data_IF_106919849052
#
_entry.id   IF_106919849052
#
_cell.length_a   1.000
_cell.length_b   1.000
_cell.length_c   1.000
_cell.angle_alpha   90.00
_cell.angle_beta   90.00
_cell.angle_gamma   90.00
#
_symmetry.space_group_name_H-M   'P 1'
#
loop_
_entity.id
_entity.type
_entity.pdbx_description
1 polymer ?
#
# COMPACT_ATOMS: atom_id res chain seq x y z
N UNK A 1 60.85 22.33 -26.63
CA UNK A 1 60.56 21.56 -27.99
C UNK A 1 60.54 20.33 -27.24
N UNK A 2 59.28 19.91 -27.21
CA UNK A 2 58.91 18.39 -26.90
C UNK A 2 57.81 18.37 -27.92
N UNK A 3 57.77 17.25 -28.51
CA UNK A 3 56.60 16.71 -29.34
C UNK A 3 56.08 15.39 -28.92
N UNK A 4 54.78 15.09 -28.86
CA UNK A 4 53.86 14.15 -28.74
C UNK A 4 52.94 14.18 -29.66
N UNK A 5 52.57 13.04 -30.38
CA UNK A 5 51.21 12.82 -31.07
C UNK A 5 50.00 12.16 -30.30
N UNK A 6 49.03 12.94 -30.81
CA UNK A 6 48.21 12.27 -32.16
C UNK A 6 47.15 11.57 -31.70
N UNK A 7 45.53 12.01 -31.30
CA UNK A 7 44.66 10.84 -31.91
C UNK A 7 43.52 11.93 -32.91
N UNK A 8 43.00 10.94 -34.00
CA UNK A 8 42.46 12.03 -34.51
C UNK A 8 41.09 10.62 -34.53
N UNK A 9 40.54 11.08 -34.28
CA UNK A 9 38.38 10.20 -34.14
C UNK A 9 38.24 10.59 -35.91
N UNK A 10 37.96 9.37 -36.56
CA UNK A 10 37.39 9.37 -37.99
C UNK A 10 35.90 8.99 -37.93
N UNK A 11 35.10 10.44 -38.61
CA UNK A 11 33.70 10.53 -38.75
C UNK A 11 33.66 9.71 -40.33
N UNK A 12 33.08 8.39 -40.57
CA UNK A 12 32.38 8.48 -41.59
C UNK A 12 31.96 6.64 -41.59
N UNK A 13 29.97 6.49 -41.58
CA UNK A 13 29.81 5.27 -42.51
C UNK A 13 28.25 5.68 -42.42
N UNK A 14 27.39 5.90 -43.20
CA UNK A 14 25.94 5.68 -43.40
C UNK A 14 26.23 4.25 -44.31
N UNK A 15 25.65 3.61 -44.24
CA UNK A 15 25.18 2.44 -45.32
C UNK A 15 23.88 2.10 -45.30
N UNK A 16 23.50 2.53 -46.35
CA UNK A 16 22.11 2.30 -46.97
C UNK A 16 21.89 0.49 -47.07
N UNK A 17 20.64 0.32 -46.65
CA UNK A 17 20.45 -0.95 -46.98
C UNK A 17 19.08 -0.63 -47.38
N UNK A 18 18.76 -0.96 -48.91
CA UNK A 18 16.69 -0.79 -49.54
C UNK A 18 16.54 -2.22 -49.98
N UNK A 19 15.67 -2.99 -49.78
CA UNK A 19 14.30 -3.02 -50.38
C UNK A 19 14.77 -4.22 -50.83
N UNK A 20 13.50 -5.03 -51.74
CA UNK A 20 12.88 -6.55 -52.25
C UNK A 20 13.12 -7.44 -51.61
N UNK A 21 11.98 -8.32 -51.53
CA UNK A 21 11.28 -9.32 -52.73
C UNK A 21 9.44 -9.70 -52.54
N UNK A 22 9.18 -9.53 -53.71
CA UNK A 22 7.56 -9.82 -54.14
C UNK A 22 7.98 -11.34 -53.94
N UNK A 23 6.43 -11.36 -53.96
CA UNK A 23 5.61 -12.79 -54.32
C UNK A 23 6.22 -13.86 -55.32
N UNK A 24 6.27 -14.96 -54.86
CA UNK A 24 5.76 -16.05 -56.03
C UNK A 24 5.85 -17.30 -54.92
N UNK A 25 4.68 -18.25 -54.89
CA UNK A 25 5.03 -20.00 -54.54
C UNK A 25 4.22 -20.67 -54.54
N UNK A 26 3.07 -20.78 -55.82
CA UNK A 26 2.69 -21.61 -55.63
C UNK A 26 2.55 -23.27 -55.55
N UNK A 27 1.65 -24.17 -54.90
CA UNK A 27 1.39 -25.46 -55.05
C UNK A 27 2.41 -26.47 -54.50
N UNK A 28 1.82 -27.05 -53.41
CA UNK A 28 1.52 -28.50 -52.55
C UNK A 28 3.04 -29.15 -51.83
N UNK A 29 2.86 -30.10 -51.41
CA UNK A 29 1.87 -31.24 -51.35
C UNK A 29 1.16 -31.52 -49.57
N UNK A 30 0.26 -31.96 -49.86
CA UNK A 30 -0.34 -32.80 -48.23
C UNK A 30 0.61 -33.20 -47.20
N UNK A 31 0.83 -32.73 -46.44
CA UNK A 31 1.42 -33.23 -44.80
C UNK A 31 0.95 -34.51 -44.71
N UNK A 32 1.33 -35.09 -43.81
CA UNK A 32 1.13 -36.79 -43.53
C UNK A 32 0.19 -36.25 -42.01
N UNK A 33 -0.86 -36.70 -42.07
CA UNK A 33 -1.97 -36.62 -40.78
C UNK A 33 -0.70 -37.02 -39.52
N UNK A 34 0.13 -36.23 -38.66
CA UNK A 34 0.12 -36.50 -37.58
C UNK A 34 -0.73 -37.05 -36.33
N UNK A 35 -0.19 -38.55 -36.21
CA UNK A 35 -1.10 -38.91 -35.20
C UNK A 35 -0.97 -37.88 -33.91
N UNK A 36 -1.94 -37.93 -33.01
CA UNK A 36 -2.32 -37.14 -31.44
C UNK A 36 -1.60 -38.17 -30.72
N UNK A 37 0.11 -37.40 -30.59
CA UNK A 37 1.15 -37.58 -29.45
C UNK A 37 0.34 -37.25 -28.47
N UNK A 38 -0.48 -38.15 -28.03
CA UNK A 38 -1.52 -37.98 -26.30
C UNK A 38 -0.26 -38.38 -25.31
N UNK A 39 0.83 -37.22 -25.04
CA UNK A 39 1.40 -37.07 -23.72
C UNK A 39 0.90 -36.93 -22.88
N UNK A 40 0.09 -38.09 -22.67
CA UNK A 40 -0.39 -38.20 -20.82
C UNK A 40 0.62 -37.62 -19.90
N UNK A 41 -0.10 -35.91 -19.60
CA UNK A 41 0.20 -35.33 -18.57
C UNK A 41 0.41 -35.97 -17.20
N UNK A 42 1.42 -36.09 -16.58
CA UNK A 42 1.58 -37.09 -15.06
C UNK A 42 0.21 -36.46 -14.57
N UNK A 43 -0.23 -37.94 -14.11
CA UNK A 43 -1.55 -37.70 -13.53
C UNK A 43 -1.04 -37.10 -11.72
N UNK A 44 -1.89 -35.50 -11.61
CA UNK A 44 -1.84 -35.02 -10.72
C UNK A 44 -2.16 -36.16 -9.68
N UNK A 45 -1.55 -36.08 -8.04
CA UNK A 45 -1.98 -36.84 -6.78
C UNK A 45 -3.47 -36.60 -6.72
N UNK A 46 -4.15 -37.00 -6.63
CA UNK A 46 -6.01 -36.85 -6.43
C UNK A 46 -5.99 -36.35 -4.93
N UNK A 47 -5.39 -36.49 -4.12
CA UNK A 47 -5.32 -36.12 -2.86
C UNK A 47 -4.73 -34.91 -1.88
N UNK A 48 -3.97 -33.99 -3.14
CA UNK A 48 -4.23 -32.48 -2.98
C UNK A 48 -5.03 -31.66 -3.15
N UNK A 49 -6.45 -32.02 -3.76
CA UNK A 49 -7.47 -31.63 -4.68
C UNK A 49 -8.25 -30.86 -3.09
N UNK A 50 -8.52 -31.76 -2.66
CA UNK A 50 -9.93 -31.07 -1.20
C UNK A 50 -9.12 -30.09 -0.47
N UNK A 51 -7.83 -30.13 0.02
CA UNK A 51 -7.33 -28.67 0.74
C UNK A 51 -6.89 -27.53 -0.19
N UNK A 52 -6.78 -27.59 -1.45
CA UNK A 52 -6.48 -26.41 -2.33
C UNK A 52 -7.90 -25.89 -2.65
N UNK A 53 -8.87 -26.82 -2.91
CA UNK A 53 -10.32 -26.47 -2.82
C UNK A 53 -10.93 -25.18 -2.03
N UNK A 54 -10.81 -26.03 -0.20
CA UNK A 54 -11.30 -25.00 0.83
C UNK A 54 -10.06 -23.92 1.04
N UNK A 55 -8.98 -24.01 0.74
CA UNK A 55 -8.64 -22.46 0.77
C UNK A 55 -9.11 -21.61 -0.12
N UNK A 56 -8.88 -21.71 -1.58
CA UNK A 56 -9.84 -21.11 -2.81
C UNK A 56 -10.98 -20.77 -1.90
N UNK A 57 -12.39 -21.53 -1.77
CA UNK A 57 -13.07 -21.17 -0.76
C UNK A 57 -13.03 -20.10 0.17
N UNK A 58 -12.35 -20.24 1.08
CA UNK A 58 -11.87 -19.65 2.25
C UNK A 58 -11.26 -18.22 1.74
N UNK A 59 -10.64 -18.13 0.38
CA UNK A 59 -9.83 -17.03 0.15
C UNK A 59 -10.76 -16.15 -0.68
N UNK A 60 -11.19 -17.16 -1.84
CA UNK A 60 -12.32 -16.45 -2.97
C UNK A 60 -13.10 -14.96 -1.79
N UNK A 61 -13.85 -16.20 -0.82
CA UNK A 61 -14.79 -15.64 0.09
C UNK A 61 -14.06 -14.37 0.83
N UNK A 62 -13.18 -13.95 1.40
CA UNK A 62 -12.54 -13.20 2.18
C UNK A 62 -11.94 -12.07 0.47
N UNK A 63 -13.03 -12.07 -0.58
CA UNK A 63 -12.30 -11.36 -1.46
C UNK A 63 -10.93 -11.23 -2.31
N UNK A 64 -10.34 -11.97 -2.67
CA UNK A 64 -9.27 -12.48 -2.84
C UNK A 64 -9.13 -12.48 -4.52
N UNK A 65 -8.98 -11.88 -5.29
CA UNK A 65 -8.51 -11.91 -6.77
C UNK A 65 -8.05 -12.84 -7.27
N UNK A 66 -8.68 -13.73 -8.37
CA UNK A 66 -7.41 -14.49 -9.47
C UNK A 66 -6.58 -14.44 -9.25
N UNK A 67 -6.01 -13.45 -9.63
CA UNK A 67 -4.20 -13.12 -9.45
C UNK A 67 -3.70 -13.25 -8.04
N UNK A 68 -4.30 -12.62 -7.04
CA UNK A 68 -3.89 -12.76 -5.59
C UNK A 68 -3.78 -14.38 -5.37
N UNK A 69 -5.07 -15.41 -5.60
CA UNK A 69 -4.96 -16.53 -5.48
C UNK A 69 -4.20 -17.37 -5.88
N UNK A 70 -3.91 -16.75 -7.34
CA UNK A 70 -2.87 -17.77 -8.25
C UNK A 70 -1.27 -17.64 -7.87
N UNK A 71 -0.81 -16.20 -7.39
CA UNK A 71 0.12 -15.31 -6.68
C UNK A 71 -0.02 -16.57 -5.17
N UNK A 72 -0.86 -16.54 -4.39
CA UNK A 72 0.10 -17.33 -3.39
C UNK A 72 -0.39 -19.01 -3.23
N UNK A 73 -1.02 -19.34 -4.15
CA UNK A 73 -1.49 -20.86 -4.24
C UNK A 73 -0.54 -21.45 -5.21
N UNK A 74 0.56 -20.27 -6.06
CA UNK A 74 1.26 -21.15 -6.87
C UNK A 74 0.91 -21.85 -8.49
N UNK A 75 -0.57 -21.27 -8.28
CA UNK A 75 -1.40 -21.93 -9.46
C UNK A 75 -1.70 -21.12 -10.67
N UNK A 76 -1.82 -21.65 -11.90
CA UNK A 76 -2.03 -20.75 -12.85
C UNK A 76 -3.08 -20.03 -12.68
N UNK A 77 -3.52 -18.68 -13.39
CA UNK A 77 -4.90 -17.98 -13.11
C UNK A 77 -5.81 -18.79 -13.79
N UNK A 78 -5.94 -19.62 -14.98
CA UNK A 78 -6.87 -20.00 -15.63
C UNK A 78 -7.42 -21.49 -14.68
N UNK A 79 -6.10 -21.90 -13.95
CA UNK A 79 -6.39 -23.18 -13.38
C UNK A 79 -7.12 -22.62 -11.87
N UNK A 80 -6.85 -21.62 -11.71
CA UNK A 80 -7.71 -20.94 -10.49
C UNK A 80 -9.22 -20.79 -10.88
N UNK A 81 -9.27 -19.64 -12.17
CA UNK A 81 -10.96 -19.55 -12.61
C UNK A 81 -11.71 -21.15 -12.97
N UNK A 82 -11.04 -21.71 -13.67
CA UNK A 82 -11.72 -23.11 -13.77
C UNK A 82 -12.18 -23.31 -12.40
N UNK A 83 -11.54 -23.13 -10.99
CA UNK A 83 -11.54 -24.22 -10.17
C UNK A 83 -12.22 -23.36 -9.22
N UNK A 84 -12.13 -22.24 -9.35
CA UNK A 84 -13.67 -21.33 -8.83
C UNK A 84 -15.15 -21.57 -9.36
N UNK A 85 -14.82 -21.52 -10.89
CA UNK A 85 -16.25 -21.82 -11.43
C UNK A 85 -16.83 -23.20 -11.12
N UNK A 86 -15.58 -24.38 -10.71
CA UNK A 86 -16.14 -25.83 -10.60
C UNK A 86 -16.60 -25.58 -8.91
N UNK A 87 -16.37 -24.53 -8.31
CA UNK A 87 -17.18 -24.81 -7.04
C UNK A 87 -18.13 -23.63 -6.81
N UNK A 88 -18.27 -23.17 -7.98
CA UNK A 88 -19.53 -22.35 -8.05
C UNK A 88 -19.67 -21.41 -7.29
N UNK A 89 -18.13 -20.75 -7.09
CA UNK A 89 -17.93 -19.48 -6.35
C UNK A 89 -17.84 -18.34 -6.71
N UNK A 90 -18.53 -17.40 -5.82
CA UNK A 90 -18.96 -15.65 -6.66
C UNK A 90 -17.84 -15.10 -7.77
N UNK A 91 -17.98 -14.63 -8.39
CA UNK A 91 -16.64 -14.04 -9.28
C UNK A 91 -15.89 -12.98 -8.22
N UNK A 92 -15.14 -13.10 -8.49
CA UNK A 92 -13.40 -12.76 -7.22
C UNK A 92 -13.82 -11.32 -7.16
N UNK A 93 -14.14 -10.93 -5.88
CA UNK A 93 -14.37 -9.89 -5.66
C UNK A 93 -12.70 -9.27 -5.81
N UNK A 94 -12.58 -7.78 -6.45
CA UNK A 94 -11.05 -7.38 -6.58
C UNK A 94 -10.88 -6.85 -5.17
N UNK A 95 -10.41 -7.03 -4.28
CA UNK A 95 -9.36 -6.63 -3.41
C UNK A 95 -8.17 -6.78 -3.65
N UNK A 96 -7.65 -5.25 -3.29
CA UNK A 96 -6.48 -5.07 -4.27
C UNK A 96 -5.54 -5.51 -3.06
N UNK A 97 -3.78 -5.89 -3.93
CA UNK A 97 -3.07 -6.99 -3.25
C UNK A 97 -2.42 -5.68 -2.34
N UNK A 98 -1.85 -5.67 -0.91
CA UNK A 98 -1.87 -4.46 0.00
C UNK A 98 -0.69 -3.89 -0.63
N UNK A 99 -0.45 -2.75 -1.04
CA UNK A 99 0.89 -2.01 -1.01
C UNK A 99 1.73 -2.26 -0.19
N UNK A 100 2.92 -2.59 -0.43
CA UNK A 100 4.01 -2.31 0.02
C UNK A 100 4.68 -1.25 1.25
N UNK A 101 3.63 -0.49 1.60
CA UNK A 101 4.00 0.87 2.49
C UNK A 101 3.93 0.45 3.60
N UNK A 102 4.13 -0.76 4.05
CA UNK A 102 4.46 -0.96 5.80
C UNK A 102 5.72 -0.63 5.78
N UNK A 103 6.69 -0.23 6.98
CA UNK A 103 7.64 -0.96 7.48
C UNK A 103 8.45 -2.32 7.11
N UNK A 104 7.96 -3.20 7.55
CA UNK A 104 7.69 -4.75 7.17
C UNK A 104 7.07 -5.32 6.13
N UNK A 105 7.04 -5.06 5.07
CA UNK A 105 5.74 -5.51 4.02
C UNK A 105 6.08 -7.28 3.89
N UNK A 106 4.59 -7.93 3.87
CA UNK A 106 4.77 -9.35 3.27
C UNK A 106 5.23 -10.08 2.28
N UNK A 107 6.13 -10.66 2.04
CA UNK A 107 6.62 -11.42 0.79
C UNK A 107 5.78 -12.38 0.27
N UNK A 108 5.69 -12.34 -0.79
CA UNK A 108 4.72 -13.93 -0.98
C UNK A 108 5.48 -14.81 -0.87
N UNK A 109 6.55 -15.33 -0.12
CA UNK A 109 6.84 -16.81 0.34
C UNK A 109 6.94 -16.80 1.89
N UNK A 110 6.65 -15.41 2.70
CA UNK A 110 6.13 -15.27 3.77
C UNK A 110 4.56 -15.54 3.92
N UNK A 111 3.84 -15.20 3.01
CA UNK A 111 2.55 -15.97 3.15
C UNK A 111 2.12 -16.79 2.58
N UNK A 112 2.88 -17.93 1.35
CA UNK A 112 3.27 -19.22 1.47
C UNK A 112 3.22 -19.93 2.67
N UNK A 113 4.31 -19.95 3.10
CA UNK A 113 4.61 -20.15 4.52
C UNK A 113 3.90 -20.71 5.26
N UNK A 114 3.06 -18.82 6.29
CA UNK A 114 1.81 -19.30 6.90
C UNK A 114 0.90 -19.86 6.54
N UNK A 115 0.42 -19.78 5.25
CA UNK A 115 -0.89 -20.78 4.66
C UNK A 115 -0.21 -22.69 4.69
N UNK A 116 1.15 -22.60 4.33
CA UNK A 116 1.45 -24.29 5.03
C UNK A 116 1.35 -24.19 6.21
N UNK A 117 2.25 -23.59 6.87
CA UNK A 117 2.16 -23.58 8.64
C UNK A 117 0.87 -23.65 9.52
N UNK A 118 -0.36 -22.90 8.50
CA UNK A 118 -1.50 -22.70 9.00
C UNK A 118 -2.36 -24.28 9.20
N UNK A 119 -2.11 -24.70 7.96
CA UNK A 119 -2.47 -26.27 7.74
C UNK A 119 -2.23 -27.03 8.23
N UNK A 120 -1.04 -27.03 8.57
CA UNK A 120 -0.29 -28.22 9.21
C UNK A 120 -0.16 -27.90 10.72
N UNK A 121 -1.61 -27.07 11.13
CA UNK A 121 -2.20 -27.07 12.81
C UNK A 121 -1.01 -26.34 13.80
N UNK A 122 -0.09 -25.48 12.87
CA UNK A 122 1.48 -25.06 13.87
C UNK A 122 0.76 -24.01 14.55
N UNK A 123 1.15 -23.27 15.63
CA UNK A 123 0.85 -22.41 16.93
C UNK A 123 1.00 -21.27 16.04
N UNK A 124 0.64 -19.79 16.74
CA UNK A 124 0.86 -18.63 16.41
C UNK A 124 2.09 -18.42 16.40
N UNK A 125 2.33 -18.85 17.95
CA UNK A 125 4.14 -18.62 18.54
C UNK A 125 5.01 -19.30 17.74
N UNK A 126 5.02 -20.04 16.95
CA UNK A 126 5.61 -20.81 16.19
C UNK A 126 6.14 -20.62 14.39
N UNK A 127 4.84 -20.35 14.26
CA UNK A 127 5.03 -18.97 12.84
C UNK A 127 5.58 -18.29 13.08
N UNK A 128 4.78 -17.37 14.13
CA UNK A 128 5.73 -15.61 14.39
C UNK A 128 7.04 -15.41 14.70
N UNK A 129 7.87 -16.74 15.23
CA UNK A 129 9.01 -16.95 15.24
C UNK A 129 9.71 -17.24 14.25
N UNK A 130 9.17 -18.03 13.32
CA UNK A 130 9.22 -18.61 12.28
C UNK A 130 9.83 -17.46 11.12
N UNK A 131 8.49 -16.79 10.89
CA UNK A 131 8.77 -15.63 10.17
C UNK A 131 9.40 -14.07 10.65
N UNK A 132 9.67 -14.51 11.91
CA UNK A 132 10.40 -13.34 12.47
C UNK A 132 9.21 -11.99 12.35
N UNK A 133 8.45 -12.39 12.65
CA UNK A 133 7.21 -11.27 12.83
C UNK A 133 6.38 -11.30 14.53
N UNK A 134 5.56 -10.45 14.40
CA UNK A 134 5.01 -10.59 15.67
C UNK A 134 3.64 -11.17 15.92
N UNK A 135 2.83 -12.12 17.03
CA UNK A 135 1.90 -12.98 16.71
C UNK A 135 0.41 -12.15 16.29
N UNK A 136 0.89 -11.07 16.59
CA UNK A 136 -0.77 -10.19 15.99
C UNK A 136 -0.40 -9.53 15.13
N UNK A 137 0.95 -9.71 14.15
CA UNK A 137 0.65 -9.75 12.72
C UNK A 137 0.37 -10.90 11.52
N UNK A 138 0.63 -12.26 12.23
CA UNK A 138 0.28 -13.66 11.98
C UNK A 138 -1.59 -13.34 11.86
N UNK A 139 -1.40 -13.16 12.79
CA UNK A 139 -3.04 -13.07 13.37
C UNK A 139 -3.96 -12.13 12.47
N UNK A 140 -3.38 -11.09 12.05
CA UNK A 140 -3.78 -10.40 11.36
C UNK A 140 -3.95 -10.32 9.71
N UNK A 141 -2.55 -10.91 9.35
CA UNK A 141 -2.42 -11.46 8.09
C UNK A 141 -3.54 -12.94 7.55
N UNK A 142 -3.42 -13.95 8.58
CA UNK A 142 -4.58 -14.79 8.85
C UNK A 142 -6.01 -14.60 8.22
N UNK A 143 -6.11 -13.33 9.18
CA UNK A 143 -7.88 -12.99 9.11
C UNK A 143 -7.65 -12.61 7.33
N UNK A 144 -6.86 -11.40 7.30
CA UNK A 144 -7.01 -10.57 5.97
C UNK A 144 -7.20 -12.05 5.07
N UNK A 145 -6.42 -12.90 4.78
CA UNK A 145 -6.25 -14.11 4.28
C UNK A 145 -8.03 -14.80 3.89
N UNK A 146 -8.61 -14.91 4.90
CA UNK A 146 -9.79 -15.25 5.00
C UNK A 146 -9.43 -17.02 5.52
N UNK A 147 -8.35 -17.67 5.90
CA UNK A 147 -8.01 -18.64 6.62
C UNK A 147 -9.12 -19.19 8.05
N UNK A 148 -9.65 -20.24 8.13
CA UNK A 148 -10.44 -20.64 9.55
C UNK A 148 -9.66 -20.09 10.32
N UNK A 149 -10.44 -20.46 11.89
CA UNK A 149 -10.45 -20.47 12.95
C UNK A 149 -9.73 -21.93 12.92
N UNK A 150 -8.54 -22.12 13.67
CA UNK A 150 -8.64 -23.81 14.39
C UNK A 150 -8.94 -24.15 15.54
N UNK A 151 -9.50 -25.22 15.80
CA UNK A 151 -9.23 -25.76 17.26
C UNK A 151 -8.27 -25.55 18.08
N UNK A 152 -8.38 -25.11 19.48
CA UNK A 152 -7.25 -24.94 20.09
C UNK A 152 -6.25 -26.52 20.73
N UNK A 153 -7.01 -27.83 21.00
CA UNK A 153 -6.41 -28.92 20.91
C UNK A 153 -5.16 -29.12 19.79
N UNK A 154 -6.16 -29.27 18.49
CA UNK A 154 -5.14 -29.47 17.65
C UNK A 154 -4.23 -28.83 17.31
N UNK A 155 -3.41 -27.44 17.64
CA UNK A 155 -2.64 -26.74 17.75
C UNK A 155 -1.19 -27.18 18.29
N UNK A 156 -0.64 -27.69 17.04
CA UNK A 156 0.87 -27.99 17.78
C UNK A 156 1.96 -26.78 17.64
N UNK A 157 2.99 -27.07 18.82
CA UNK A 157 4.17 -26.02 18.44
C UNK A 157 4.94 -26.76 18.17
N UNK A 158 5.97 -25.91 17.08
CA UNK A 158 7.03 -26.57 16.13
C UNK A 158 8.26 -25.50 16.77
N UNK A 159 9.72 -26.43 16.33
CA UNK A 159 10.77 -24.98 16.32
C UNK A 159 10.75 -24.46 15.00
N UNK A 160 11.08 -23.21 15.20
CA UNK A 160 10.94 -22.24 14.39
C UNK A 160 12.28 -22.90 13.07
N UNK A 161 13.25 -23.46 12.85
CA UNK A 161 14.14 -23.98 12.51
C UNK A 161 13.15 -25.04 11.18
N UNK A 162 12.54 -26.03 12.01
CA UNK A 162 11.78 -26.77 11.02
C UNK A 162 9.91 -26.17 10.43
N UNK A 163 9.72 -25.58 11.13
CA UNK A 163 8.95 -24.14 10.31
C UNK A 163 9.19 -23.46 9.08
N UNK A 164 10.46 -23.29 9.12
CA UNK A 164 11.73 -22.65 7.95
C UNK A 164 11.76 -23.98 6.95
N UNK A 165 11.50 -25.25 6.93
CA UNK A 165 11.94 -26.42 6.50
C UNK A 165 10.65 -26.66 6.02
N UNK A 166 9.42 -26.10 6.55
CA UNK A 166 8.26 -27.13 5.88
C UNK A 166 7.70 -26.69 4.70
N UNK A 167 7.93 -27.98 3.89
CA UNK A 167 7.68 -28.11 2.49
C UNK A 167 6.54 -27.40 1.93
N UNK A 168 6.19 -26.24 1.13
CA UNK A 168 5.22 -25.77 0.46
C UNK A 168 4.15 -27.16 0.08
N UNK A 169 2.64 -27.10 0.60
CA UNK A 169 1.67 -28.01 -0.18
C UNK A 169 1.84 -27.98 -1.49
N UNK A 170 2.48 -27.03 -2.31
CA UNK A 170 2.29 -27.14 -3.92
C UNK A 170 3.60 -26.58 -3.99
N UNK A 171 3.71 -26.98 -5.09
CA UNK A 171 5.43 -26.80 -5.77
C UNK A 171 4.72 -25.59 -6.82
N UNK A 172 5.50 -24.24 -6.73
CA UNK A 172 5.29 -22.90 -7.24
C UNK A 172 5.97 -23.18 -8.80
N UNK A 173 5.30 -24.03 -9.70
CA UNK A 173 5.69 -23.88 -11.16
C UNK A 173 5.64 -23.08 -11.70
N UNK A 174 4.81 -21.45 -11.18
CA UNK A 174 4.89 -20.12 -11.92
C UNK A 174 6.20 -19.31 -11.79
N UNK A 175 6.34 -18.83 -13.04
CA UNK A 175 7.33 -17.78 -12.91
C UNK A 175 6.36 -16.48 -12.38
N UNK A 176 6.68 -15.81 -11.35
CA UNK A 176 5.82 -15.23 -10.81
C UNK A 176 5.68 -13.94 -11.02
N UNK A 177 6.77 -13.41 -11.71
CA UNK A 177 7.61 -11.94 -12.27
C UNK A 177 6.17 -11.64 -13.25
N UNK A 178 5.21 -12.33 -14.39
CA UNK A 178 4.39 -11.06 -14.89
C UNK A 178 3.50 -11.15 -14.22
N UNK A 179 2.73 -11.68 -13.42
CA UNK A 179 1.83 -11.77 -12.50
C UNK A 179 2.14 -10.69 -11.61
N UNK A 180 2.86 -10.00 -10.63
CA UNK A 180 3.63 -9.31 -10.01
C UNK A 180 4.19 -7.67 -10.94
N UNK A 181 4.42 -8.13 -12.05
CA UNK A 181 4.79 -6.31 -12.89
C UNK A 181 3.43 -6.21 -13.08
N UNK A 182 2.05 -6.95 -13.28
CA UNK A 182 0.71 -6.79 -13.71
C UNK A 182 0.11 -6.04 -12.44
N UNK A 183 0.07 -6.70 -11.29
CA UNK A 183 -0.33 -6.00 -10.08
C UNK A 183 0.16 -5.19 -9.36
N UNK A 184 1.57 -4.72 -9.90
CA UNK A 184 2.20 -3.66 -9.04
C UNK A 184 2.39 -2.80 -10.23
N UNK A 185 2.48 -2.98 -11.04
CA UNK A 185 2.32 -1.21 -12.34
C UNK A 185 1.16 -0.51 -11.92
N UNK A 186 1.54 0.51 -12.23
CA UNK A 186 1.07 1.72 -12.39
C UNK A 186 -0.29 1.30 -12.47
N UNK A 187 -1.30 1.31 -12.14
CA UNK A 187 -2.96 1.09 -12.53
C UNK A 187 -2.91 2.53 -13.16
N UNK A 188 -2.22 2.83 -14.72
CA UNK A 188 -3.36 3.59 -15.68
C UNK A 188 -4.39 3.40 -15.49
N UNK A 189 -4.74 4.95 -14.74
CA UNK A 189 -6.78 4.91 -14.73
C UNK A 189 -7.26 4.50 -15.81
N UNK A 190 -8.04 3.19 -15.78
CA UNK A 190 -8.75 2.68 -16.53
C UNK A 190 -9.85 3.28 -16.33
N UNK A 191 -10.80 4.48 -16.38
CA UNK A 191 -11.45 5.33 -16.18
C UNK A 191 -10.72 6.92 -15.86
N UNK A 192 -11.73 7.68 -17.24
CA UNK A 192 -11.49 9.00 -16.93
C UNK A 192 -11.58 9.69 -15.44
N UNK A 193 -10.59 9.69 -14.52
CA UNK A 193 -10.89 10.77 -13.41
C UNK A 193 -10.12 11.48 -13.92
N UNK A 194 -10.80 12.72 -14.65
CA UNK A 194 -9.87 14.18 -14.69
C UNK A 194 -8.59 13.91 -14.70
N UNK A 195 -7.59 14.08 -15.99
CA UNK A 195 -6.17 13.79 -15.87
C UNK A 195 -5.48 14.61 -14.37
N UNK A 196 -5.03 14.02 -13.48
CA UNK A 196 -4.13 14.63 -12.81
C UNK A 196 -2.39 15.38 -13.48
N UNK A 197 -2.66 15.55 -14.89
CA UNK A 197 -1.65 15.91 -15.45
C UNK A 197 -1.96 17.42 -15.46
N UNK A 198 -2.96 17.76 -15.17
CA UNK A 198 -3.20 19.04 -15.45
C UNK A 198 -3.32 20.16 -14.22
N UNK A 199 -3.22 19.62 -12.87
CA UNK A 199 -3.45 20.12 -11.58
C UNK A 199 -1.77 20.33 -11.44
N UNK A 200 -1.26 21.39 -11.95
CA UNK A 200 -0.22 22.00 -11.72
C UNK A 200 -0.57 23.15 -10.61
N UNK A 201 -1.13 22.50 -9.84
CA UNK A 201 -1.57 23.43 -9.05
C UNK A 201 -0.64 23.63 -7.81
N UNK A 202 -0.40 25.08 -7.38
CA UNK A 202 0.83 25.48 -6.39
C UNK A 202 0.92 24.31 -5.12
N UNK A 203 1.98 23.81 -4.72
CA UNK A 203 2.06 22.74 -3.73
C UNK A 203 1.97 23.39 -2.27
N UNK A 204 0.99 23.42 -2.02
CA UNK A 204 0.49 23.67 -0.79
C UNK A 204 1.49 23.74 0.12
N UNK A 205 2.67 24.43 0.64
CA UNK A 205 3.01 24.34 1.94
C UNK A 205 2.33 24.62 3.41
N UNK A 206 1.76 24.08 4.13
CA UNK A 206 1.85 24.24 5.65
C UNK A 206 2.40 25.02 6.34
N UNK A 207 2.00 26.37 6.97
CA UNK A 207 2.57 27.38 7.37
C UNK A 207 3.35 28.33 6.21
N UNK A 208 3.15 28.45 4.98
CA UNK A 208 3.45 29.62 3.99
C UNK A 208 2.24 29.90 3.35
N UNK A 209 0.97 29.20 3.68
CA UNK A 209 0.06 30.13 2.80
C UNK A 209 -1.49 30.24 4.12
N UNK A 210 -1.17 31.59 4.99
CA UNK A 210 -1.93 31.83 6.03
C UNK A 210 -3.69 31.34 5.46
N UNK A 211 -3.98 31.85 4.37
CA UNK A 211 -5.36 31.62 3.87
C UNK A 211 -5.47 30.19 3.98
N UNK A 212 -4.97 29.57 2.93
CA UNK A 212 -5.27 28.09 3.22
C UNK A 212 -5.35 27.48 4.27
N UNK A 213 -4.69 27.49 4.85
CA UNK A 213 -4.27 27.09 6.91
C UNK A 213 -5.23 27.61 7.76
N UNK A 214 -5.89 28.72 7.55
CA UNK A 214 -6.87 28.92 7.81
C UNK A 214 -8.05 28.56 7.73
N UNK A 215 -8.53 28.20 6.20
CA UNK A 215 -9.46 27.52 5.87
C UNK A 215 -9.44 26.32 5.93
N UNK A 216 -8.90 25.47 5.50
CA UNK A 216 -8.26 24.57 6.19
C UNK A 216 -8.72 23.99 7.55
N UNK A 217 -8.51 24.86 8.81
CA UNK A 217 -8.71 25.11 10.17
C UNK A 217 -9.98 24.80 10.33
N UNK A 218 -10.48 25.99 9.42
CA UNK A 218 -12.05 26.03 9.92
C UNK A 218 -12.88 24.53 9.42
N UNK A 219 -12.41 24.43 8.05
CA UNK A 219 -13.37 22.64 7.94
C UNK A 219 -12.92 22.02 8.87
N UNK A 220 -11.75 21.64 9.35
CA UNK A 220 -11.43 20.89 10.33
C UNK A 220 -12.19 20.76 11.35
N UNK A 221 -12.27 22.24 11.86
CA UNK A 221 -12.99 22.03 13.70
C UNK A 221 -14.59 22.45 13.41
N UNK A 222 -14.67 22.62 11.69
CA UNK A 222 -16.25 22.52 11.62
C UNK A 222 -16.86 20.63 11.98
N UNK A 223 -16.04 19.72 11.59
CA UNK A 223 -16.23 18.41 12.01
C UNK A 223 -16.21 18.00 10.52
N UNK A 224 -16.15 18.57 9.11
CA UNK A 224 -16.27 18.52 8.26
C UNK A 224 -15.25 16.74 7.84
N UNK A 225 -16.48 15.54 7.35
CA UNK A 225 -15.77 14.51 6.90
C UNK A 225 -13.84 14.66 5.88
N UNK A 226 -13.53 13.94 6.14
CA UNK A 226 -11.75 14.19 5.51
C UNK A 226 -12.16 14.24 4.04
N UNK A 227 -12.95 13.40 2.94
CA UNK A 227 -13.48 13.50 1.94
C UNK A 227 -13.93 14.98 1.64
N UNK A 228 -14.66 14.84 2.04
CA UNK A 228 -15.17 16.64 2.32
C UNK A 228 -14.24 17.58 2.34
N UNK A 229 -13.63 17.62 3.34
CA UNK A 229 -12.61 18.74 3.23
C UNK A 229 -11.60 19.06 2.13
N UNK A 230 -11.28 17.47 1.64
CA UNK A 230 -10.45 17.22 0.38
C UNK A 230 -10.52 18.05 -0.89
N UNK A 231 -12.67 17.98 -1.41
CA UNK A 231 -13.00 18.34 -2.17
C UNK A 231 -12.80 20.17 -1.83
N UNK A 232 -13.65 20.29 -0.82
CA UNK A 232 -13.65 22.33 -1.17
C UNK A 232 -12.08 22.30 -1.04
N UNK A 233 -10.71 22.23 -0.56
CA UNK A 233 -9.91 22.19 -0.80
C UNK A 233 -9.33 22.13 -2.17
N UNK A 234 -9.91 21.42 -3.63
CA UNK A 234 -9.73 21.25 -4.63
C UNK A 234 -10.71 22.23 -5.14
N UNK A 235 -11.83 22.90 -4.84
CA UNK A 235 -12.36 24.05 -5.64
C UNK A 235 -12.27 25.00 -5.00
N UNK A 236 -11.86 25.79 -3.86
CA UNK A 236 -11.68 26.50 -3.46
C UNK A 236 -10.20 27.13 -3.88
N UNK A 237 -8.94 26.13 -3.74
CA UNK A 237 -7.83 26.97 -4.20
C UNK A 237 -7.27 25.83 -5.04
N UNK A 238 -7.32 24.79 -5.87
CA UNK A 238 -7.10 24.07 -6.42
C UNK A 238 -6.30 23.17 -6.44
N UNK A 239 -5.52 22.57 -4.61
CA UNK A 239 -4.88 22.24 -4.39
C UNK A 239 -5.79 20.43 -3.78
N UNK A 240 -5.32 20.00 -4.89
CA UNK A 240 -5.34 18.23 -4.45
C UNK A 240 -5.27 17.49 -3.56
N UNK A 241 -5.98 17.18 -2.79
CA UNK A 241 -5.13 16.03 -1.53
C UNK A 241 -6.53 14.50 -1.37
N UNK A 242 -5.53 14.12 -0.86
CA UNK A 242 -6.16 12.71 -0.16
C UNK A 242 -6.45 12.68 0.93
N UNK A 243 -7.70 11.89 1.06
CA UNK A 243 -8.19 11.72 2.42
C UNK A 243 -7.31 11.44 3.56
N UNK A 244 -6.04 10.67 3.20
CA UNK A 244 -4.99 10.49 4.61
C UNK A 244 -3.75 11.62 4.62
N UNK A 245 -4.23 12.72 3.48
CA UNK A 245 -3.48 13.62 3.33
C UNK A 245 -4.14 14.55 4.52
N UNK A 246 -5.37 14.84 4.20
CA UNK A 246 -6.33 15.48 4.88
C UNK A 246 -6.07 15.35 6.30
N UNK A 247 -6.35 14.02 7.00
CA UNK A 247 -6.08 13.50 7.95
C UNK A 247 -4.78 13.47 8.51
N UNK A 248 -3.67 13.54 7.89
CA UNK A 248 -2.09 13.42 8.28
C UNK A 248 -1.95 15.50 8.45
N UNK A 249 -2.65 16.24 7.70
CA UNK A 249 -2.76 17.63 8.18
C UNK A 249 -3.09 18.70 9.27
N UNK A 250 -4.68 17.32 9.09
CA UNK A 250 -5.36 17.96 10.66
C UNK A 250 -4.63 17.44 12.38
N UNK A 251 -3.79 16.46 11.91
CA UNK A 251 -2.89 15.92 12.95
C UNK A 251 -1.43 16.99 13.26
N UNK A 252 -0.73 17.42 12.35
CA UNK A 252 0.39 18.38 12.01
C UNK A 252 -0.29 19.71 12.84
N UNK A 253 -1.76 20.11 11.98
CA UNK A 253 -2.11 21.27 12.55
C UNK A 253 -2.64 20.74 14.36
N UNK A 254 -3.05 20.09 14.72
CA UNK A 254 -3.29 19.61 16.38
C UNK A 254 -4.59 20.38 15.96
N UNK A 255 -5.17 20.34 15.31
CA UNK A 255 -6.98 20.03 15.16
C UNK A 255 -7.34 19.33 15.49
N UNK A 256 -8.65 19.60 16.44
CA UNK A 256 -8.97 18.28 17.75
C UNK A 256 -10.46 18.67 17.24
N UNK A 257 -11.11 17.45 16.57
CA UNK A 257 -12.40 17.16 16.08
C UNK A 257 -13.03 16.17 17.24
N UNK A 258 -14.40 15.79 17.08
CA UNK A 258 -15.30 14.82 17.82
C UNK A 258 -15.42 13.69 16.20
N UNK A 259 -14.64 12.23 16.44
CA UNK A 259 -14.85 11.18 14.91
C UNK A 259 -15.90 10.80 14.99
N UNK A 260 -17.07 11.09 16.33
CA UNK A 260 -18.55 10.50 16.09
C UNK A 260 -19.74 11.66 15.63
N UNK A 261 -19.39 13.17 15.85
CA UNK A 261 -20.12 13.81 15.19
C UNK A 261 -19.39 14.87 13.91
N UNK A 262 -19.13 14.02 12.66
CA UNK A 262 -18.29 14.24 11.46
C UNK A 262 -19.36 14.40 10.68
N UNK A 263 -19.73 15.56 10.06
CA UNK A 263 -20.94 15.84 8.03
C UNK A 263 -20.32 16.00 7.62
N UNK A 264 -21.05 15.37 6.41
CA UNK A 264 -20.29 15.12 5.13
C UNK A 264 -20.86 16.23 4.30
N UNK A 265 -21.73 16.82 4.20
CA UNK A 265 -23.03 18.27 3.32
C UNK A 265 -22.12 19.57 4.27
N UNK A 266 -21.59 20.52 3.58
CA UNK A 266 -20.90 21.58 2.95
C UNK A 266 -22.30 22.21 2.96
N UNK A 267 -22.06 23.34 4.50
CA UNK A 267 -22.96 24.90 4.02
C UNK A 267 -22.26 25.43 4.98
N UNK A 268 -21.88 26.56 4.07
CA UNK A 268 -20.91 27.67 4.74
C UNK A 268 -21.48 28.32 5.84
N UNK A 269 -22.76 28.67 5.90
CA UNK A 269 -22.90 29.38 7.43
C UNK A 269 -22.61 28.00 8.50
N UNK A 270 -23.21 27.13 8.41
CA UNK A 270 -23.16 26.37 9.56
C UNK A 270 -21.75 25.58 10.11
N UNK A 271 -21.10 25.59 8.69
CA UNK A 271 -19.64 25.36 8.52
C UNK A 271 -18.77 26.36 9.99
N UNK A 272 -18.74 27.67 9.49
CA UNK A 272 -18.43 28.81 10.32
C UNK A 272 -18.59 28.70 11.81
N UNK A 273 -20.17 28.65 12.12
CA UNK A 273 -20.68 28.42 13.34
C UNK A 273 -19.79 27.06 14.23
N UNK A 274 -20.00 25.82 13.63
CA UNK A 274 -19.59 24.94 14.32
C UNK A 274 -17.82 25.27 14.68
N UNK A 275 -17.42 25.38 13.57
CA UNK A 275 -15.96 25.37 13.80
C UNK A 275 -15.69 26.94 14.99
N UNK A 276 -16.16 28.23 15.17
CA UNK A 276 -16.40 28.86 16.03
C UNK A 276 -16.59 28.00 17.11
N UNK A 277 -17.77 27.62 17.32
CA UNK A 277 -18.05 26.47 19.02
C UNK A 277 -16.93 25.56 19.18
N UNK A 278 -16.79 25.15 18.27
CA UNK A 278 -15.45 24.12 18.49
C UNK A 278 -14.05 24.70 19.14
N UNK A 279 -13.46 25.85 18.50
CA UNK A 279 -12.33 26.37 18.56
C UNK A 279 -13.20 27.09 20.36
N UNK A 280 -14.17 27.77 20.43
CA UNK A 280 -14.00 28.12 21.81
C UNK A 280 -14.13 26.82 22.78
N UNK A 281 -14.96 25.73 22.65
CA UNK A 281 -14.98 24.91 23.40
C UNK A 281 -13.75 24.38 24.14
N UNK A 282 -12.84 24.14 22.99
CA UNK A 282 -11.66 23.57 23.37
C UNK A 282 -10.39 24.43 23.80
N UNK A 283 -10.95 25.63 23.83
CA UNK A 283 -10.07 26.86 23.89
C UNK A 283 -9.01 26.73 22.63
N UNK A 284 -9.34 26.65 21.43
CA UNK A 284 -8.14 26.50 20.68
C UNK A 284 -7.80 27.84 20.05
N UNK A 285 -6.16 28.32 20.42
CA UNK A 285 -5.23 29.17 19.88
C UNK A 285 -4.53 29.00 18.97
N UNK A 286 -4.85 30.09 18.10
CA UNK A 286 -3.38 29.76 16.93
C UNK A 286 -2.36 30.23 17.86
N UNK A 287 -0.90 29.52 17.34
CA UNK A 287 0.41 29.54 17.89
C UNK A 287 1.34 29.16 16.35
N UNK A 288 2.61 29.89 16.53
CA UNK A 288 3.40 29.70 15.52
C UNK A 288 4.60 28.82 16.66
N UNK A 289 4.89 27.68 15.96
CA UNK A 289 5.73 26.73 16.60
C UNK A 289 7.11 27.38 16.37
N UNK A 290 8.49 27.61 17.18
CA UNK A 290 9.77 28.44 17.57
C UNK A 290 10.33 28.08 16.54
N UNK A 291 10.29 26.29 16.40
CA UNK A 291 11.45 25.55 16.02
C UNK A 291 11.33 25.50 14.45
N UNK A 292 9.91 25.41 13.74
CA UNK A 292 9.61 24.64 12.26
C UNK A 292 8.93 26.02 11.84
N UNK A 293 9.02 27.22 12.44
CA UNK A 293 8.07 28.51 12.00
C UNK A 293 6.87 28.40 11.04
N UNK A 294 5.90 27.11 11.92
CA UNK A 294 4.53 26.92 11.06
C UNK A 294 3.70 27.31 12.32
N UNK A 295 2.40 27.41 11.99
CA UNK A 295 1.25 27.48 12.36
C UNK A 295 1.04 26.08 13.11
N UNK A 296 0.04 26.15 14.36
CA UNK A 296 -0.62 25.20 14.85
C UNK A 296 -1.20 25.08 15.39
N UNK A 297 -2.33 24.49 15.92
CA UNK A 297 -3.64 24.83 17.33
C UNK A 297 -3.39 24.57 18.05
N UNK A 298 -2.86 25.43 19.21
CA UNK A 298 -2.87 24.54 20.76
C UNK A 298 -4.25 24.64 21.52
N UNK A 299 -4.71 23.97 22.58
CA UNK A 299 -5.60 23.98 22.97
C UNK A 299 -5.71 23.36 24.46
N UNK A 300 -6.66 24.06 24.91
CA UNK A 300 -6.83 24.08 26.64
C UNK A 300 -6.47 22.93 26.88
N UNK A 301 -7.62 22.23 26.49
CA UNK A 301 -8.46 20.71 27.33
C UNK A 301 -6.89 19.38 26.73
N UNK A 302 -6.37 19.55 25.19
CA UNK A 302 -5.20 18.51 25.58
C UNK A 302 -4.40 18.72 26.19
N UNK A 303 -3.14 20.61 26.40
CA UNK A 303 -2.53 20.70 26.76
C UNK A 303 -1.78 20.65 26.48
N UNK A 304 -0.41 20.88 26.70
CA UNK A 304 1.00 20.56 26.01
C UNK A 304 1.75 22.24 25.61
N UNK A 305 2.93 22.29 25.48
CA UNK A 305 3.69 23.26 25.32
C UNK A 305 2.88 24.23 24.38
N UNK A 306 3.10 25.69 25.03
CA UNK A 306 2.53 26.69 24.21
C UNK A 306 3.34 27.23 23.18
N UNK A 307 4.56 26.75 23.20
CA UNK A 307 5.68 27.07 21.86
C UNK A 307 5.90 26.13 21.05
N UNK A 308 5.88 24.66 20.82
CA UNK A 308 6.52 23.96 20.34
C UNK A 308 5.14 22.86 19.47
N UNK A 309 4.80 22.75 18.32
CA UNK A 309 4.17 22.15 17.81
C UNK A 309 4.55 20.01 17.81
N UNK A 310 3.18 19.36 17.96
CA UNK A 310 3.85 18.14 18.38
C UNK A 310 4.46 17.20 17.64
N UNK A 311 4.86 17.80 16.08
CA UNK A 311 5.40 17.17 15.51
C UNK A 311 6.83 17.35 15.36
N UNK A 312 7.24 18.31 16.27
CA UNK A 312 8.61 18.56 16.54
C UNK A 312 9.16 17.48 17.81
N UNK A 313 7.92 17.49 18.61
CA UNK A 313 8.29 16.75 19.91
C UNK A 313 8.40 15.39 19.29
N UNK A 314 7.70 15.03 18.56
CA UNK A 314 7.08 13.33 18.15
C UNK A 314 7.82 12.92 17.11
N UNK A 315 8.50 14.00 16.38
CA UNK A 315 9.26 13.10 14.63
C UNK A 315 10.31 12.67 15.40
N UNK A 316 10.75 11.28 15.13
CA UNK A 316 12.02 10.89 15.01
C UNK A 316 13.30 11.77 14.70
N UNK A 317 13.05 12.55 13.33
CA UNK A 317 13.98 13.28 12.14
C UNK A 317 14.47 14.81 13.53
N UNK A 318 13.76 15.02 14.78
CA UNK A 318 14.18 16.30 15.19
C UNK A 318 14.63 16.03 16.48
N UNK A 319 14.90 14.46 16.82
CA UNK A 319 15.87 14.13 18.02
C UNK A 319 16.82 14.51 18.39
N UNK A 320 17.83 15.03 17.34
CA UNK A 320 19.11 15.61 17.55
C UNK A 320 18.43 16.84 18.34
N UNK A 321 18.01 17.86 17.23
CA UNK A 321 17.55 19.00 17.16
C UNK A 321 16.96 19.58 19.04
N UNK A 322 16.21 18.45 19.39
CA UNK A 322 15.59 18.07 20.64
C UNK A 322 16.24 18.05 21.98
N UNK A 323 17.81 17.29 21.64
CA UNK A 323 18.61 17.39 22.48
C UNK A 323 20.05 18.41 22.51
N UNK A 324 20.33 19.17 21.48
CA UNK A 324 20.64 20.36 21.39
C UNK A 324 20.23 21.10 22.03
N UNK A 325 18.83 21.26 22.22
CA UNK A 325 18.35 22.42 23.16
C UNK A 325 18.51 22.15 24.24
N UNK A 326 17.77 21.15 24.72
CA UNK A 326 17.83 20.27 26.31
C UNK A 326 19.19 20.74 27.04
N UNK A 327 19.89 20.81 26.20
CA UNK A 327 21.53 21.12 26.85
C UNK A 327 21.52 22.56 27.07
N UNK A 328 21.15 23.91 25.97
CA UNK A 328 21.46 24.64 26.35
C UNK A 328 20.22 25.34 26.86
N UNK A 329 19.03 24.46 27.31
CA UNK A 329 18.38 25.16 28.84
C UNK A 329 19.05 24.63 29.94
N UNK A 330 19.80 23.69 30.16
CA UNK A 330 20.48 23.20 31.46
C UNK A 330 21.60 24.10 31.76
N UNK A 331 22.52 24.38 30.61
CA UNK A 331 23.30 25.80 30.53
C UNK A 331 22.93 27.09 30.93
N UNK A 332 21.41 27.76 30.79
CA UNK A 332 21.01 29.02 30.84
C UNK A 332 20.52 28.61 32.43
N UNK A 333 20.17 27.88 32.61
CA UNK A 333 19.69 27.77 34.35
C UNK A 333 20.78 27.53 35.52
N UNK A 334 22.23 27.48 34.69
CA UNK A 334 23.10 27.25 35.59
C UNK A 334 24.00 28.62 35.76
N UNK A 335 23.54 29.60 34.34
CA UNK A 335 24.68 30.82 34.59
C UNK A 335 23.57 31.82 35.65
#
# INVERSE_FOLDING_TARGET
MVVLPGFTLSTASIITIGAVLSEEFRLMPALPRLAPSSLAAPAEPVAARPVVDRLLIAMASAGHSVAALSLYLGLEEHLVRERIAALDLPAATERPLRRVGSANPWSVEEVRRLIALWLDNVSVKSIAEALRRSASSVQGKRRWLGLGVRARNTVADRAAAECRTTPLPWKPALNIKPILSRLWAPRTAKGETPSEAAAVGARWELGRDAEKDDRFSILGFAGLSAATIAKRMLMEFGVYLTVGAVNSRLSRLQIVRDRHDLIDRFDEETVQRRAAEAKRRVGAILRQCVELRRSFWWSREIGGRRWVCREFLTAPRYAQRRAERSMSDVTAMAA
#
